data_IF_882527892250
#
_entry.id   IF_882527892250
#
_cell.length_a   1.000
_cell.length_b   1.000
_cell.length_c   1.000
_cell.angle_alpha   90.00
_cell.angle_beta   90.00
_cell.angle_gamma   90.00
#
_symmetry.space_group_name_H-M   'P 1'
#
loop_
_entity.id
_entity.type
_entity.pdbx_description
1 polymer ?
#
# COMPACT_ATOMS: atom_id res chain seq x y z
N UNK A 1 -44.97 2.95 -0.77
CA UNK A 1 -46.12 2.95 -0.72
C UNK A 1 -46.83 4.23 -0.06
N UNK A 2 -46.49 5.73 -0.06
CA UNK A 2 -46.81 6.93 0.90
C UNK A 2 -47.00 7.84 -0.35
N UNK A 3 -47.71 8.18 -1.31
CA UNK A 3 -47.55 9.11 -2.04
C UNK A 3 -49.64 9.72 -2.51
N UNK A 4 -49.92 9.33 -1.86
CA UNK A 4 -51.13 9.90 -2.22
C UNK A 4 -51.91 10.65 -0.31
N UNK A 5 -52.19 11.65 -0.35
CA UNK A 5 -52.42 12.63 0.76
C UNK A 5 -51.73 12.76 1.62
N UNK A 6 -51.01 13.84 1.97
CA UNK A 6 -49.92 14.38 2.91
C UNK A 6 -50.95 14.31 4.09
N UNK A 7 -50.90 13.87 5.38
CA UNK A 7 -51.43 13.86 6.29
C UNK A 7 -51.23 15.23 7.13
N UNK A 8 -52.48 15.79 7.34
CA UNK A 8 -51.83 17.34 8.12
C UNK A 8 -51.26 16.88 9.62
N UNK A 9 -51.88 15.70 10.09
CA UNK A 9 -51.54 15.04 11.40
C UNK A 9 -50.96 13.77 11.42
N UNK A 10 -50.23 13.24 11.96
CA UNK A 10 -49.65 12.13 11.82
C UNK A 10 -49.64 11.55 13.38
N UNK A 11 -50.22 10.50 13.98
CA UNK A 11 -50.34 10.04 15.41
C UNK A 11 -49.32 8.37 14.98
N UNK A 12 -48.61 8.37 16.24
CA UNK A 12 -47.75 7.24 16.08
C UNK A 12 -47.76 6.58 17.45
N UNK A 13 -48.31 5.78 17.48
CA UNK A 13 -48.88 4.63 18.43
C UNK A 13 -47.51 3.98 18.91
N UNK A 14 -46.85 4.06 20.09
CA UNK A 14 -45.94 3.71 20.07
C UNK A 14 -46.24 2.42 21.19
N UNK A 15 -47.34 2.28 21.73
CA UNK A 15 -47.70 1.51 23.04
C UNK A 15 -47.07 0.05 23.00
N UNK A 16 -46.87 -0.68 22.24
CA UNK A 16 -46.31 -1.85 21.56
C UNK A 16 -45.33 -2.07 21.77
N UNK A 17 -44.46 -0.87 22.08
CA UNK A 17 -42.79 -0.86 21.73
C UNK A 17 -42.28 -1.94 23.89
N UNK A 18 -41.97 -2.48 23.40
CA UNK A 18 -41.05 -2.98 25.01
C UNK A 18 -39.31 -2.69 25.24
N UNK A 19 -39.31 -2.68 23.91
CA UNK A 19 -37.89 -2.46 23.46
C UNK A 19 -37.70 -0.97 22.46
N UNK A 20 -36.41 -0.14 22.91
CA UNK A 20 -36.05 0.82 22.09
C UNK A 20 -34.91 0.81 22.12
N UNK A 21 -33.49 0.83 21.54
CA UNK A 21 -32.52 1.80 21.25
C UNK A 21 -32.29 2.93 20.72
N UNK A 22 -31.07 3.39 20.95
CA UNK A 22 -30.68 4.61 20.08
C UNK A 22 -30.88 4.67 18.58
N UNK A 23 -30.99 3.66 18.28
CA UNK A 23 -31.28 3.84 16.74
C UNK A 23 -32.82 3.81 16.37
N UNK A 24 -33.70 3.15 17.25
CA UNK A 24 -35.44 3.14 17.69
C UNK A 24 -35.99 5.11 17.76
N UNK A 25 -35.02 5.36 18.59
CA UNK A 25 -35.20 7.20 19.18
C UNK A 25 -35.16 7.50 17.65
N UNK A 26 -33.68 7.11 17.30
CA UNK A 26 -33.61 8.02 15.94
C UNK A 26 -34.37 8.26 15.38
N UNK A 27 -34.88 6.51 14.46
CA UNK A 27 -36.00 6.62 13.61
C UNK A 27 -37.21 7.57 13.82
N UNK A 28 -37.72 7.50 15.53
CA UNK A 28 -38.64 7.88 15.80
C UNK A 28 -38.82 9.62 15.30
N UNK A 29 -37.39 10.25 15.92
CA UNK A 29 -37.13 11.54 15.59
C UNK A 29 -37.12 12.05 14.37
N UNK A 30 -36.78 10.70 13.15
CA UNK A 30 -36.88 11.41 12.10
C UNK A 30 -38.38 11.04 11.13
N UNK A 31 -38.87 10.15 11.70
CA UNK A 31 -40.55 10.26 11.29
C UNK A 31 -41.19 11.63 11.57
N UNK A 32 -40.83 12.41 12.61
CA UNK A 32 -41.26 13.31 13.20
C UNK A 32 -40.87 14.81 12.05
N UNK A 33 -39.82 14.64 12.30
CA UNK A 33 -39.03 15.82 11.41
C UNK A 33 -39.25 15.85 10.14
N UNK A 34 -39.49 14.37 9.33
CA UNK A 34 -39.97 14.26 7.88
C UNK A 34 -41.50 14.79 7.58
N UNK A 35 -42.38 14.39 8.42
CA UNK A 35 -43.81 15.01 9.29
C UNK A 35 -43.70 16.80 9.18
N UNK A 36 -43.02 17.47 9.97
CA UNK A 36 -42.86 18.49 10.05
C UNK A 36 -42.44 19.37 9.01
N UNK A 37 -41.26 18.71 8.63
CA UNK A 37 -41.03 19.34 7.03
C UNK A 37 -42.18 18.90 5.53
N UNK A 38 -43.01 18.59 5.53
CA UNK A 38 -43.96 18.77 4.89
C UNK A 38 -44.88 19.22 5.46
N UNK A 39 -45.03 20.18 6.61
CA UNK A 39 -45.91 20.60 7.09
C UNK A 39 -47.43 20.37 7.73
N UNK A 40 -47.08 18.93 7.93
CA UNK A 40 -48.01 18.55 8.98
C UNK A 40 -47.52 18.47 10.43
N UNK A 41 -48.12 18.14 11.77
CA UNK A 41 -47.53 17.90 12.79
C UNK A 41 -47.36 16.20 13.24
N UNK A 42 -46.53 16.03 14.00
CA UNK A 42 -46.34 14.41 14.31
C UNK A 42 -45.94 14.25 15.87
N UNK A 43 -47.23 13.75 16.36
CA UNK A 43 -47.59 13.33 17.88
C UNK A 43 -47.19 11.66 18.03
N UNK A 44 -45.98 11.27 19.17
CA UNK A 44 -46.15 10.15 20.07
C UNK A 44 -46.56 9.92 20.97
N UNK A 45 -47.41 8.72 20.51
CA UNK A 45 -48.15 8.28 22.17
C UNK A 45 -47.87 7.12 22.30
N UNK A 46 -48.07 6.59 23.74
CA UNK A 46 -48.13 5.37 24.30
C UNK A 46 -46.58 4.52 24.68
N UNK A 47 -45.06 5.57 24.12
CA UNK A 47 -44.03 5.09 24.47
C UNK A 47 -43.74 5.39 26.41
N UNK A 48 -43.09 4.16 26.45
CA UNK A 48 -42.66 3.78 28.22
C UNK A 48 -41.74 4.94 28.34
N UNK A 49 -41.69 5.63 29.78
CA UNK A 49 -41.17 6.91 30.16
C UNK A 49 -39.98 6.79 30.17
N UNK A 50 -39.28 5.92 30.34
CA UNK A 50 -37.85 5.55 30.47
C UNK A 50 -36.91 5.99 28.22
N UNK A 51 -38.18 5.72 27.71
CA UNK A 51 -37.86 5.80 26.19
C UNK A 51 -38.07 7.45 25.87
N UNK A 52 -39.25 7.84 26.35
CA UNK A 52 -39.54 9.12 26.47
C UNK A 52 -38.63 10.22 27.04
N UNK A 53 -37.71 9.96 28.00
CA UNK A 53 -36.93 10.82 27.76
C UNK A 53 -35.82 10.92 27.33
N UNK A 54 -35.23 10.02 26.87
CA UNK A 54 -34.38 9.74 25.75
C UNK A 54 -34.43 10.32 24.61
N UNK A 55 -35.80 10.54 24.38
CA UNK A 55 -36.52 11.18 23.15
C UNK A 55 -36.74 12.79 23.61
N UNK A 56 -36.47 13.19 24.35
CA UNK A 56 -36.64 14.66 24.56
C UNK A 56 -35.11 14.99 24.51
N UNK A 57 -34.41 14.20 25.35
CA UNK A 57 -32.61 14.67 24.82
C UNK A 57 -32.42 14.54 24.06
N UNK A 58 -32.96 13.91 22.77
CA UNK A 58 -31.90 13.41 21.49
C UNK A 58 -33.16 14.80 20.66
N UNK A 59 -34.15 14.75 20.94
CA UNK A 59 -35.23 15.22 20.20
C UNK A 59 -35.03 16.96 20.49
N UNK A 60 -34.70 17.33 21.08
CA UNK A 60 -34.29 19.25 21.61
C UNK A 60 -33.25 19.28 20.52
N UNK A 61 -31.62 17.97 20.98
CA UNK A 61 -30.53 18.47 19.88
C UNK A 61 -30.58 18.33 18.35
N UNK A 62 -32.07 17.66 17.98
CA UNK A 62 -32.20 17.84 16.71
C UNK A 62 -32.79 18.70 15.48
N UNK A 63 -33.77 19.59 16.70
CA UNK A 63 -34.42 20.42 16.23
C UNK A 63 -33.83 21.29 15.72
N UNK A 64 -32.29 22.01 16.70
CA UNK A 64 -31.89 22.70 16.55
C UNK A 64 -30.80 22.61 15.35
N UNK A 65 -30.44 21.27 14.80
CA UNK A 65 -29.62 21.17 13.38
C UNK A 65 -30.08 22.02 12.52
N UNK A 66 -29.16 22.76 11.73
CA UNK A 66 -29.54 23.24 10.59
C UNK A 66 -29.70 22.26 9.30
N UNK A 67 -30.98 22.23 8.64
CA UNK A 67 -30.68 20.94 7.33
C UNK A 67 -29.51 21.10 7.33
N UNK A 68 -29.06 20.03 7.21
CA UNK A 68 -27.67 19.27 6.77
C UNK A 68 -27.73 20.05 5.12
N UNK A 69 -26.83 20.67 4.92
CA UNK A 69 -26.34 21.40 3.44
C UNK A 69 -26.47 20.44 2.34
N UNK A 70 -27.55 19.75 1.86
CA UNK A 70 -27.37 18.55 0.65
C UNK A 70 -25.88 19.01 0.39
N UNK A 71 -24.94 18.08 0.62
CA UNK A 71 -23.71 18.85 -0.47
C UNK A 71 -24.02 18.44 -1.82
N UNK A 72 -24.38 20.00 -2.52
CA UNK A 72 -24.01 20.03 -4.13
C UNK A 72 -22.97 19.25 -4.02
N UNK A 73 -23.23 18.41 -5.26
CA UNK A 73 -21.86 17.47 -6.15
C UNK A 73 -21.24 19.18 -6.42
N UNK A 74 -19.67 18.50 -5.98
CA UNK A 74 -18.77 19.38 -5.82
C UNK A 74 -18.45 19.71 -7.70
N UNK A 75 -18.00 21.05 -7.72
CA UNK A 75 -17.79 21.24 -9.40
C UNK A 75 -16.91 20.22 -9.58
N UNK A 76 -16.69 20.49 -10.90
CA UNK A 76 -15.15 19.32 -11.20
C UNK A 76 -14.31 20.55 -11.08
N UNK A 77 -14.18 21.56 -11.42
CA UNK A 77 -12.88 22.91 -10.88
C UNK A 77 -12.76 22.35 -9.20
N UNK A 78 -13.70 22.05 -8.32
CA UNK A 78 -13.29 22.01 -6.97
C UNK A 78 -13.06 20.40 -6.72
N UNK A 79 -13.38 19.65 -7.39
CA UNK A 79 -13.07 18.42 -7.38
C UNK A 79 -11.73 18.20 -7.98
N UNK A 80 -10.94 18.73 -8.60
CA UNK A 80 -9.86 18.83 -9.09
C UNK A 80 -8.86 19.67 -8.32
N UNK A 81 -9.29 20.70 -7.70
CA UNK A 81 -8.75 21.62 -6.67
C UNK A 81 -8.42 20.82 -5.52
N UNK A 82 -9.41 19.62 -4.72
CA UNK A 82 -9.13 19.33 -4.05
C UNK A 82 -8.36 18.04 -4.23
N UNK A 83 -8.34 17.16 -5.25
CA UNK A 83 -7.28 16.16 -5.30
C UNK A 83 -6.05 16.87 -5.63
N UNK A 84 -5.35 17.78 -6.12
CA UNK A 84 -4.40 18.98 -6.19
C UNK A 84 -4.14 18.97 -4.73
N UNK A 85 -4.67 19.74 -3.89
CA UNK A 85 -4.22 20.08 -2.51
C UNK A 85 -3.90 18.83 -1.60
N UNK A 86 -4.92 17.61 -1.93
CA UNK A 86 -4.36 16.49 -1.03
C UNK A 86 -3.37 15.61 -1.48
N UNK A 87 -2.94 15.72 -2.85
CA UNK A 87 -1.67 15.35 -3.29
C UNK A 87 -0.24 16.30 -2.72
N UNK A 88 -0.60 17.47 -3.25
CA UNK A 88 0.42 18.58 -2.65
C UNK A 88 0.24 18.09 -1.20
N UNK A 89 -0.31 17.86 -0.53
CA UNK A 89 0.08 17.51 1.06
C UNK A 89 0.47 16.25 1.33
N UNK A 90 0.17 15.17 0.52
CA UNK A 90 0.91 13.89 0.37
C UNK A 90 1.80 13.58 0.20
N UNK A 91 2.46 15.01 -0.79
CA UNK A 91 4.00 14.91 -1.23
C UNK A 91 4.66 15.87 0.35
N UNK A 92 4.11 16.25 0.38
CA UNK A 92 5.03 17.21 1.96
C UNK A 92 5.07 16.39 3.13
N UNK A 93 3.98 15.62 3.31
CA UNK A 93 4.62 14.59 4.06
C UNK A 93 5.37 13.52 4.05
N UNK A 94 5.28 12.49 2.80
CA UNK A 94 6.28 12.05 2.05
C UNK A 94 8.06 12.65 2.17
N UNK A 95 7.97 13.82 1.86
CA UNK A 95 8.94 14.62 1.52
C UNK A 95 9.77 14.71 3.12
N UNK A 96 9.02 15.09 4.19
CA UNK A 96 9.67 15.41 5.27
C UNK A 96 9.89 14.04 6.02
N UNK A 97 8.65 13.25 5.97
CA UNK A 97 9.27 11.83 6.47
C UNK A 97 10.55 11.13 5.98
N UNK A 98 10.61 11.29 4.75
CA UNK A 98 11.85 11.12 3.57
C UNK A 98 13.13 11.33 4.46
N UNK A 99 12.86 12.91 5.01
CA UNK A 99 14.22 13.74 5.03
C UNK A 99 14.38 13.18 6.72
N UNK A 100 13.37 12.70 7.65
CA UNK A 100 13.38 12.44 8.64
C UNK A 100 14.05 11.04 9.14
N UNK A 101 13.46 10.18 8.32
CA UNK A 101 13.94 8.55 7.86
C UNK A 101 15.87 8.54 7.24
N UNK A 102 16.17 9.66 6.52
CA UNK A 102 17.54 9.69 6.23
C UNK A 102 18.07 10.40 7.18
N UNK A 103 17.69 11.29 7.67
CA UNK A 103 18.61 11.77 8.89
C UNK A 103 18.85 10.49 9.91
N UNK A 104 17.68 9.68 10.41
CA UNK A 104 17.64 9.03 11.42
C UNK A 104 18.42 7.59 10.92
N UNK A 105 18.48 7.50 9.29
CA UNK A 105 19.49 6.44 9.13
C UNK A 105 21.06 6.97 8.85
N UNK A 106 20.92 8.03 8.93
CA UNK A 106 22.93 8.60 8.71
C UNK A 106 23.20 8.66 10.08
N UNK A 107 22.27 9.05 11.28
CA UNK A 107 22.88 8.72 13.01
C UNK A 107 23.09 7.24 12.98
N UNK A 108 21.72 6.41 12.33
CA UNK A 108 22.41 5.23 12.60
C UNK A 108 23.56 4.06 12.33
N UNK A 109 23.86 5.05 11.27
CA UNK A 109 25.25 4.65 10.31
C UNK A 109 26.47 4.84 11.00
N UNK A 110 26.24 6.53 11.74
CA UNK A 110 27.25 6.47 12.89
C UNK A 110 27.49 5.99 13.96
N UNK A 111 26.20 5.70 14.34
CA UNK A 111 26.26 5.06 16.31
C UNK A 111 25.19 3.89 15.75
N UNK A 112 25.68 2.72 15.03
CA UNK A 112 25.11 1.27 14.93
C UNK A 112 24.44 0.58 16.56
N UNK A 113 24.90 1.34 17.40
CA UNK A 113 24.29 0.75 18.55
C UNK A 113 22.63 1.34 19.13
N UNK A 114 22.74 2.32 18.20
CA UNK A 114 21.28 2.79 18.29
C UNK A 114 20.55 2.12 17.69
N UNK A 115 20.74 0.94 16.69
CA UNK A 115 19.31 0.12 16.24
C UNK A 115 19.54 -1.07 17.18
N UNK A 116 17.94 -1.87 16.66
CA UNK A 116 17.75 -3.31 17.54
C UNK A 116 17.53 -3.55 16.26
N UNK A 117 18.91 -4.75 16.49
CA UNK A 117 19.46 -5.65 15.15
C UNK A 117 18.07 -6.81 15.47
N UNK A 118 18.13 -7.02 16.97
CA UNK A 118 17.09 -7.82 16.86
C UNK A 118 15.83 -8.09 16.34
N UNK A 119 15.07 -6.52 16.03
CA UNK A 119 14.28 -6.42 15.55
C UNK A 119 14.10 -6.92 14.24
N UNK A 120 15.13 -5.93 13.42
CA UNK A 120 15.72 -5.73 12.16
C UNK A 120 15.89 -7.15 11.80
N UNK A 121 16.49 -8.22 12.10
CA UNK A 121 16.68 -9.47 12.13
C UNK A 121 15.45 -10.61 11.89
N UNK A 122 14.48 -10.10 12.96
CA UNK A 122 13.51 -10.86 12.79
C UNK A 122 12.40 -10.36 11.71
N UNK A 123 12.54 -9.13 11.54
CA UNK A 123 11.86 -8.45 10.00
C UNK A 123 12.32 -8.91 9.11
N UNK A 124 13.82 -9.21 9.20
CA UNK A 124 13.94 -9.50 7.65
C UNK A 124 14.04 -11.35 7.56
N UNK A 125 14.17 -12.15 8.63
CA UNK A 125 13.83 -13.28 8.64
C UNK A 125 12.35 -13.35 7.79
N UNK A 126 11.24 -13.03 8.72
CA UNK A 126 10.13 -12.93 7.80
C UNK A 126 9.45 -12.23 6.49
N UNK A 127 10.24 -11.27 6.29
CA UNK A 127 10.70 -10.79 4.58
C UNK A 127 10.71 -11.49 3.77
N UNK A 128 12.09 -12.01 4.21
CA UNK A 128 12.84 -12.79 2.97
C UNK A 128 12.39 -13.97 2.76
N UNK A 129 12.61 -15.08 4.07
CA UNK A 129 12.49 -16.36 3.48
C UNK A 129 10.59 -16.50 3.15
N UNK A 130 9.59 -16.12 3.55
CA UNK A 130 8.31 -16.40 3.55
C UNK A 130 8.23 -15.93 1.89
N UNK A 131 9.17 -15.02 1.60
CA UNK A 131 9.00 -14.21 0.16
C UNK A 131 9.64 -15.02 -1.23
N UNK A 132 10.51 -16.00 -0.76
CA UNK A 132 10.82 -16.45 -1.57
C UNK A 132 10.64 -17.65 -2.34
N UNK A 133 9.50 -18.24 -1.66
CA UNK A 133 8.05 -19.14 -2.75
C UNK A 133 7.98 -18.46 -4.16
N UNK A 134 6.99 -17.41 -3.96
CA UNK A 134 6.72 -16.26 -4.49
C UNK A 134 7.90 -16.14 -5.72
N UNK A 135 8.70 -15.45 -5.10
CA UNK A 135 9.82 -14.72 -5.97
C UNK A 135 9.95 -16.08 -6.77
N UNK A 136 10.55 -16.97 -6.58
CA UNK A 136 10.36 -18.65 -7.18
C UNK A 136 10.49 -18.36 -8.45
N UNK A 137 8.48 -18.74 -8.16
CA UNK A 137 7.53 -19.10 -9.15
C UNK A 137 7.94 -17.73 -10.48
N UNK A 138 7.50 -16.91 -9.43
CA UNK A 138 7.51 -15.36 -10.37
C UNK A 138 8.54 -15.29 -11.28
N UNK A 139 9.91 -15.46 -10.58
CA UNK A 139 11.28 -15.64 -11.53
C UNK A 139 11.30 -16.16 -12.70
N UNK A 140 10.83 -17.71 -12.21
CA UNK A 140 10.89 -18.84 -13.40
C UNK A 140 9.87 -18.93 -14.37
N UNK A 141 8.46 -18.11 -14.41
CA UNK A 141 7.60 -17.56 -15.09
C UNK A 141 7.63 -16.61 -15.98
N UNK A 142 8.41 -15.59 -15.56
CA UNK A 142 8.97 -14.19 -16.19
C UNK A 142 10.28 -14.60 -17.41
N UNK A 143 11.46 -15.66 -16.96
CA UNK A 143 12.15 -16.11 -17.73
C UNK A 143 12.12 -17.09 -18.69
N UNK A 144 10.92 -17.85 -18.60
CA UNK A 144 10.49 -18.59 -19.59
C UNK A 144 9.37 -17.19 -20.09
N UNK A 145 8.56 -16.66 -20.17
CA UNK A 145 8.04 -15.69 -21.05
C UNK A 145 9.09 -15.22 -21.85
N UNK A 146 9.69 -14.14 -21.33
CA UNK A 146 11.09 -12.97 -21.91
C UNK A 146 11.53 -14.18 -22.78
N UNK A 147 12.18 -15.39 -22.33
CA UNK A 147 12.58 -15.98 -23.25
C UNK A 147 12.02 -16.50 -24.61
N UNK A 148 10.69 -17.22 -24.43
CA UNK A 148 9.95 -17.48 -25.77
C UNK A 148 9.21 -16.22 -26.24
N UNK A 149 9.00 -14.89 -25.40
CA UNK A 149 8.79 -13.78 -26.53
C UNK A 149 9.74 -13.32 -27.01
N UNK A 150 11.19 -13.61 -26.67
CA UNK A 150 12.55 -13.25 -27.66
C UNK A 150 12.52 -13.96 -28.77
N UNK A 151 12.52 -15.65 -28.66
CA UNK A 151 12.85 -16.59 -29.58
C UNK A 151 12.16 -16.25 -30.80
N UNK A 152 10.47 -16.12 -30.70
CA UNK A 152 9.64 -15.76 -31.85
C UNK A 152 10.30 -14.91 -32.79
N UNK A 153 10.74 -13.74 -32.85
CA UNK A 153 11.62 -12.40 -33.42
C UNK A 153 12.81 -13.29 -34.14
N UNK A 154 13.53 -13.68 -32.84
CA UNK A 154 14.47 -14.11 -33.10
C UNK A 154 15.16 -15.49 -34.42
N UNK A 155 13.69 -16.11 -34.21
CA UNK A 155 14.24 -17.53 -35.07
C UNK A 155 14.05 -16.93 -36.41
N UNK A 156 13.26 -16.16 -36.83
CA UNK A 156 13.29 -15.73 -38.46
C UNK A 156 14.32 -15.05 -38.78
N UNK A 157 15.31 -14.77 -38.01
CA UNK A 157 16.56 -14.07 -38.40
C UNK A 157 17.61 -15.06 -38.11
N UNK A 158 17.73 -16.40 -37.84
CA UNK A 158 18.97 -17.19 -37.55
C UNK A 158 19.34 -16.98 -35.83
N UNK A 159 19.22 -16.26 -35.14
CA UNK A 159 19.51 -15.58 -34.41
C UNK A 159 19.08 -16.23 -32.86
N UNK A 160 18.74 -16.93 -32.82
CA UNK A 160 18.17 -17.76 -31.53
C UNK A 160 18.83 -17.67 -30.24
N UNK A 161 20.04 -18.04 -30.75
CA UNK A 161 21.16 -18.10 -29.40
C UNK A 161 21.39 -17.01 -28.73
N UNK A 162 21.04 -15.46 -29.59
CA UNK A 162 21.16 -14.76 -28.43
C UNK A 162 19.59 -13.92 -28.18
N UNK A 163 18.70 -14.51 -27.57
CA UNK A 163 17.75 -14.79 -26.22
C UNK A 163 18.69 -14.69 -25.13
N UNK A 164 19.52 -16.08 -25.26
CA UNK A 164 20.36 -15.57 -24.14
C UNK A 164 20.77 -14.73 -23.67
N UNK A 165 21.48 -13.62 -24.19
CA UNK A 165 21.68 -12.41 -23.76
C UNK A 165 21.10 -11.37 -23.47
N UNK A 166 19.61 -11.35 -24.14
CA UNK A 166 18.52 -10.39 -23.94
C UNK A 166 18.00 -10.88 -22.44
N UNK A 167 17.59 -11.87 -22.21
CA UNK A 167 17.15 -12.40 -21.14
C UNK A 167 17.93 -12.79 -19.72
N UNK A 168 19.52 -12.28 -20.29
CA UNK A 168 20.88 -12.64 -19.15
C UNK A 168 20.43 -10.83 -18.78
N UNK A 169 20.99 -9.87 -19.64
CA UNK A 169 20.69 -8.21 -19.52
C UNK A 169 19.58 -7.82 -19.44
N UNK A 170 18.60 -8.22 -19.33
CA UNK A 170 17.01 -8.18 -18.72
C UNK A 170 16.87 -8.01 -17.65
N UNK A 171 16.85 -9.70 -17.27
CA UNK A 171 16.62 -9.68 -15.78
C UNK A 171 17.98 -9.43 -14.52
N UNK A 172 19.20 -9.35 -14.86
CA UNK A 172 20.03 -8.92 -14.06
C UNK A 172 19.74 -7.28 -13.85
N UNK A 173 19.52 -6.67 -14.70
CA UNK A 173 19.57 -5.33 -14.88
C UNK A 173 18.44 -4.43 -14.66
N UNK A 174 17.12 -5.12 -15.07
CA UNK A 174 15.98 -4.65 -14.70
C UNK A 174 14.87 -5.26 -14.06
N UNK A 175 14.69 -6.34 -14.73
CA UNK A 175 13.09 -7.01 -14.24
C UNK A 175 13.09 -8.13 -13.09
N UNK A 176 14.33 -8.19 -12.43
CA UNK A 176 15.02 -8.56 -11.44
C UNK A 176 14.56 -7.61 -9.86
N UNK A 177 15.16 -7.11 -10.61
CA UNK A 177 15.41 -5.67 -9.61
C UNK A 177 13.80 -5.51 -9.24
N UNK A 178 13.24 -5.29 -10.57
CA UNK A 178 11.42 -4.26 -10.35
C UNK A 178 10.59 -5.45 -10.14
N UNK A 179 10.70 -6.08 -10.51
CA UNK A 179 9.40 -7.59 -10.01
C UNK A 179 9.72 -7.45 -8.54
N UNK A 180 10.84 -8.36 -7.85
CA UNK A 180 11.35 -8.12 -6.60
C UNK A 180 10.40 -6.91 -5.83
N UNK A 181 11.12 -5.76 -6.12
CA UNK A 181 10.55 -4.59 -5.53
C UNK A 181 8.55 -5.20 -5.16
N UNK A 182 8.36 -4.94 -6.46
CA UNK A 182 6.67 -4.66 -7.03
C UNK A 182 6.62 -5.91 -5.78
N UNK A 183 6.58 -7.13 -5.95
CA UNK A 183 5.99 -8.28 -5.14
C UNK A 183 6.34 -8.12 -3.78
N UNK A 184 7.82 -7.54 -2.80
CA UNK A 184 7.92 -7.15 -2.07
C UNK A 184 6.82 -5.33 -1.61
N UNK A 185 6.65 -4.50 -2.28
CA UNK A 185 5.80 -3.49 -2.08
C UNK A 185 4.70 -4.61 -1.58
N UNK A 186 3.66 -5.13 -1.98
CA UNK A 186 2.81 -5.85 -2.08
C UNK A 186 2.08 -6.80 -1.29
N UNK A 187 3.46 -7.31 -0.46
CA UNK A 187 3.41 -7.91 0.80
C UNK A 187 4.27 -7.59 1.75
N UNK A 188 5.56 -7.25 1.86
CA UNK A 188 5.92 -6.97 3.09
C UNK A 188 5.75 -5.31 3.64
N UNK A 189 5.37 -4.33 2.15
CA UNK A 189 5.12 -3.36 2.32
C UNK A 189 3.96 -3.21 3.38
N UNK A 190 3.04 -3.43 2.29
CA UNK A 190 1.77 -3.62 3.45
C UNK A 190 1.33 -4.14 4.50
N UNK A 191 2.40 -5.38 4.61
CA UNK A 191 2.57 -5.83 6.28
C UNK A 191 2.84 -4.65 7.32
N UNK A 192 4.07 -3.93 6.50
CA UNK A 192 4.28 -2.73 7.80
C UNK A 192 3.24 -1.89 8.02
N UNK A 193 2.37 -1.69 7.00
CA UNK A 193 1.51 -0.48 7.17
C UNK A 193 0.30 -1.15 7.57
N UNK A 194 0.00 -2.48 7.72
CA UNK A 194 -1.17 -3.28 8.53
C UNK A 194 -0.63 -3.19 10.00
N UNK A 195 0.63 -3.74 10.12
CA UNK A 195 1.28 -3.74 11.75
C UNK A 195 1.08 -2.36 12.08
N UNK A 196 1.85 -1.02 11.41
CA UNK A 196 1.75 -0.17 12.26
C UNK A 196 0.39 0.77 12.39
N UNK A 197 -0.38 0.36 11.36
CA UNK A 197 -2.03 0.78 11.70
C UNK A 197 -2.63 0.63 12.33
N UNK A 198 -2.34 -0.66 12.89
CA UNK A 198 -3.09 -1.51 13.92
C UNK A 198 -2.53 -0.78 15.27
N UNK A 199 -1.51 -0.86 15.19
CA UNK A 199 -0.65 0.32 16.73
C UNK A 199 -0.71 1.41 16.75
N UNK A 200 -1.25 2.10 15.38
CA UNK A 200 -1.91 3.66 15.90
C UNK A 200 -3.21 3.38 16.13
N UNK A 201 -4.56 2.93 15.34
CA UNK A 201 -5.41 2.49 15.99
C UNK A 201 -5.74 2.33 17.48
N UNK A 202 -4.98 1.11 17.86
CA UNK A 202 -4.61 0.95 19.71
C UNK A 202 -3.98 1.83 20.36
N UNK A 203 -3.47 2.99 19.85
CA UNK A 203 -2.86 4.28 20.01
C UNK A 203 -1.42 3.92 21.01
N UNK A 204 -0.84 2.97 20.47
CA UNK A 204 0.39 1.79 21.11
C UNK A 204 1.61 3.27 20.45
N UNK A 205 1.09 3.95 19.08
CA UNK A 205 2.12 4.46 18.88
C UNK A 205 2.16 6.24 19.44
N UNK A 206 0.96 6.22 20.11
CA UNK A 206 1.34 7.62 21.17
C UNK A 206 1.73 6.98 22.36
N UNK A 207 1.30 6.10 22.82
CA UNK A 207 1.79 5.65 24.62
C UNK A 207 3.49 5.25 24.26
N UNK A 208 4.00 5.66 23.03
CA UNK A 208 5.50 5.44 22.82
C UNK A 208 6.29 6.80 23.01
N UNK A 209 5.58 7.78 22.12
CA UNK A 209 5.77 9.09 22.21
C UNK A 209 5.42 10.02 23.68
N UNK A 210 4.63 9.42 24.79
CA UNK A 210 5.09 9.82 25.73
C UNK A 210 5.87 9.08 26.93
N UNK A 211 5.51 8.05 26.49
CA UNK A 211 7.47 7.21 26.93
C UNK A 211 8.65 7.96 26.65
N UNK A 212 8.66 9.12 25.73
CA UNK A 212 9.75 9.55 25.03
C UNK A 212 10.39 8.85 23.76
N UNK A 213 9.66 8.21 23.27
CA UNK A 213 10.51 7.01 22.03
C UNK A 213 9.97 7.55 20.99
N UNK A 214 10.60 7.81 19.71
CA UNK A 214 10.46 8.36 18.52
C UNK A 214 10.17 7.24 18.07
N UNK A 215 8.65 7.00 17.33
CA UNK A 215 8.69 5.74 16.98
C UNK A 215 9.36 5.82 15.44
N UNK A 216 10.00 6.88 14.29
CA UNK A 216 10.37 6.68 13.28
C UNK A 216 11.54 5.35 13.40
N UNK A 217 12.14 6.37 14.49
CA UNK A 217 13.68 5.35 15.51
C UNK A 217 13.27 3.49 15.36
N UNK A 218 11.75 4.04 16.57
CA UNK A 218 12.19 2.69 17.50
C UNK A 218 11.34 1.49 16.10
N UNK A 219 10.01 1.86 15.36
CA UNK A 219 9.52 1.50 14.47
C UNK A 219 9.84 1.14 13.19
N UNK A 220 10.40 2.00 12.50
CA UNK A 220 10.61 2.17 11.49
C UNK A 220 11.99 1.81 10.75
N UNK A 221 12.89 2.38 11.61
CA UNK A 221 14.63 2.34 11.32
C UNK A 221 14.58 0.58 11.16
N UNK A 222 14.01 -0.64 12.42
CA UNK A 222 14.62 -1.87 12.05
C UNK A 222 13.75 -2.53 10.58
N UNK A 223 12.34 -2.03 10.31
CA UNK A 223 12.15 -2.31 8.66
C UNK A 223 12.58 -2.13 7.74
N UNK A 224 13.35 -0.61 7.73
CA UNK A 224 13.66 -0.12 6.78
C UNK A 224 15.59 -0.78 6.42
N UNK A 225 15.96 -1.20 7.49
CA UNK A 225 17.05 -1.70 7.63
C UNK A 225 17.10 -3.67 6.95
N UNK A 226 16.06 -4.08 7.62
CA UNK A 226 15.58 -5.49 6.76
C UNK A 226 14.84 -5.51 5.70
N UNK A 227 14.75 -4.77 5.32
CA UNK A 227 13.82 -4.25 3.65
C UNK A 227 15.19 -4.27 2.58
N UNK A 228 16.10 -3.28 3.05
CA UNK A 228 17.05 -2.63 2.14
C UNK A 228 18.61 -3.57 2.62
N UNK A 229 18.57 -4.73 3.32
CA UNK A 229 19.12 -6.27 2.97
C UNK A 229 18.43 -7.40 2.62
N UNK A 230 17.14 -7.56 2.62
CA UNK A 230 16.84 -8.68 2.02
C UNK A 230 16.38 -8.32 0.19
N UNK A 231 15.66 -7.07 0.04
CA UNK A 231 15.70 -6.65 -1.39
C UNK A 231 16.69 -7.17 -2.06
N UNK A 232 18.26 -7.04 -2.04
CA UNK A 232 18.93 -7.28 -3.00
C UNK A 232 18.99 -8.62 -3.00
N UNK A 233 19.22 -9.05 -1.95
CA UNK A 233 18.97 -10.95 -1.91
C UNK A 233 18.21 -11.48 -2.08
N UNK A 234 17.20 -11.03 -2.60
CA UNK A 234 15.93 -11.84 -2.77
C UNK A 234 16.08 -11.40 -4.61
N UNK A 235 16.57 -10.02 -5.09
CA UNK A 235 16.60 -10.16 -6.51
C UNK A 235 17.75 -11.05 -7.12
N UNK A 236 18.75 -11.21 -6.17
CA UNK A 236 19.96 -12.54 -6.88
C UNK A 236 19.23 -13.35 -7.31
N UNK A 237 18.69 -14.08 -6.02
CA UNK A 237 17.35 -15.50 -6.41
C UNK A 237 15.99 -15.51 -7.40
N UNK A 238 16.11 -13.77 -7.25
CA UNK A 238 14.62 -13.68 -8.93
C UNK A 238 15.42 -13.49 -10.17
N UNK A 239 16.79 -13.31 -9.97
CA UNK A 239 17.80 -13.23 -11.50
C UNK A 239 18.28 -14.53 -11.59
N UNK A 240 18.28 -15.47 -10.17
CA UNK A 240 18.76 -16.95 -10.79
C UNK A 240 17.56 -17.71 -11.31
N UNK A 241 16.21 -17.66 -10.50
CA UNK A 241 15.25 -18.42 -11.23
C UNK A 241 14.81 -17.69 -12.83
N UNK A 242 14.72 -16.60 -12.83
CA UNK A 242 14.22 -16.10 -14.32
C UNK A 242 15.62 -17.13 -14.86
N UNK A 243 16.76 -16.86 -14.94
CA UNK A 243 17.68 -17.58 -15.74
C UNK A 243 17.20 -18.26 -15.42
N UNK A 244 17.16 -19.58 -14.76
CA UNK A 244 16.52 -20.82 -15.11
C UNK A 244 15.31 -21.14 -15.66
N UNK A 245 14.32 -20.21 -16.04
CA UNK A 245 13.07 -20.07 -16.65
C UNK A 245 13.88 -19.97 -18.33
N UNK A 246 14.66 -18.95 -18.24
CA UNK A 246 15.12 -19.36 -19.44
C UNK A 246 16.16 -20.44 -20.07
N UNK A 247 16.56 -21.08 -19.49
CA UNK A 247 17.47 -22.40 -19.68
C UNK A 247 15.98 -23.44 -20.31
N UNK A 248 15.07 -23.36 -19.67
CA UNK A 248 13.95 -24.90 -19.80
C UNK A 248 13.78 -24.32 -21.43
N UNK A 249 13.64 -22.87 -21.51
CA UNK A 249 12.62 -22.35 -23.31
C UNK A 249 14.18 -22.77 -24.08
N UNK A 250 15.24 -22.36 -23.86
CA UNK A 250 16.74 -22.27 -24.69
C UNK A 250 16.55 -23.98 -24.99
N UNK A 251 16.93 -24.66 -23.64
CA UNK A 251 16.84 -26.42 -23.87
C UNK A 251 15.47 -26.88 -24.76
N UNK A 252 14.19 -26.79 -24.63
CA UNK A 252 13.04 -26.56 -25.64
C UNK A 252 13.74 -26.30 -27.64
N UNK A 253 14.45 -25.19 -27.26
CA UNK A 253 14.61 -24.92 -29.07
C UNK A 253 16.24 -25.52 -29.40
N UNK A 254 16.50 -26.65 -28.79
CA UNK A 254 17.49 -27.30 -29.14
C UNK A 254 19.06 -27.03 -28.16
N UNK A 255 18.87 -25.86 -28.10
CA UNK A 255 20.41 -25.87 -27.61
C UNK A 255 21.07 -26.05 -25.95
N UNK A 256 21.90 -26.83 -26.06
CA UNK A 256 22.61 -27.34 -24.95
C UNK A 256 22.61 -26.19 -23.63
N UNK A 257 22.24 -26.75 -21.99
CA UNK A 257 22.73 -26.26 -21.21
C UNK A 257 23.76 -25.18 -20.95
N UNK A 258 24.99 -25.40 -21.27
CA UNK A 258 26.64 -25.34 -21.39
C UNK A 258 26.46 -24.06 -22.43
N UNK A 259 25.80 -24.15 -23.54
CA UNK A 259 26.05 -23.61 -24.41
C UNK A 259 24.83 -21.69 -24.08
N UNK A 260 24.13 -22.54 -23.27
CA UNK A 260 22.87 -21.31 -22.88
C UNK A 260 23.93 -20.44 -21.61
N UNK A 261 24.56 -21.40 -20.89
CA UNK A 261 25.01 -20.60 -19.89
C UNK A 261 26.15 -19.85 -20.07
N UNK A 262 27.26 -20.32 -20.98
CA UNK A 262 28.18 -19.86 -21.76
C UNK A 262 28.02 -18.18 -22.35
N UNK A 263 26.62 -18.40 -23.08
CA UNK A 263 26.58 -17.01 -23.60
C UNK A 263 25.57 -16.14 -22.91
N UNK A 264 25.10 -16.24 -22.35
CA UNK A 264 24.55 -15.55 -20.97
C UNK A 264 25.82 -14.83 -19.98
N UNK A 265 26.95 -15.73 -19.83
CA UNK A 265 28.03 -15.00 -18.94
C UNK A 265 28.66 -14.03 -19.88
N UNK A 266 29.09 -14.28 -21.56
CA UNK A 266 29.49 -13.43 -22.46
C UNK A 266 28.83 -12.10 -22.77
N UNK A 267 27.40 -12.13 -21.97
CA UNK A 267 26.33 -10.82 -22.57
C UNK A 267 26.94 -10.10 -21.25
N UNK A 268 26.74 -10.45 -20.34
CA UNK A 268 26.32 -9.81 -18.92
C UNK A 268 27.79 -9.96 -18.53
N UNK A 269 27.90 -8.17 -17.99
CA UNK A 269 28.92 -7.80 -17.03
C UNK A 269 28.44 -7.83 -15.58
N UNK A 270 29.87 -7.17 -15.03
CA UNK A 270 29.67 -7.11 -13.51
C UNK A 270 28.45 -5.71 -13.11
N UNK A 271 28.77 -5.04 -13.98
CA UNK A 271 28.53 -3.59 -14.15
C UNK A 271 26.82 -4.25 -14.09
N UNK A 272 26.07 -4.56 -14.75
CA UNK A 272 24.53 -5.20 -15.17
C UNK A 272 24.25 -5.53 -13.80
N UNK A 273 25.12 -6.58 -12.91
CA UNK A 273 24.80 -7.14 -12.22
C UNK A 273 24.37 -5.97 -10.89
N UNK A 274 25.66 -5.12 -10.88
CA UNK A 274 26.06 -4.03 -9.89
C UNK A 274 24.99 -2.80 -9.89
N UNK A 275 24.20 -2.48 -11.04
CA UNK A 275 23.52 -1.94 -11.67
C UNK A 275 22.07 -2.24 -11.27
N UNK A 276 21.77 -3.25 -11.22
CA UNK A 276 20.33 -4.19 -10.90
C UNK A 276 20.21 -4.12 -9.09
N UNK A 277 21.33 -4.36 -8.57
CA UNK A 277 21.59 -4.47 -6.87
C UNK A 277 21.59 -2.86 -6.53
N UNK A 278 22.15 -2.22 -7.15
CA UNK A 278 22.15 -0.79 -6.64
C UNK A 278 20.46 -0.14 -6.82
N UNK A 279 19.89 -0.34 -7.85
CA UNK A 279 18.47 0.34 -8.05
C UNK A 279 17.35 -1.15 -6.60
N UNK A 280 17.44 -2.27 -6.58
CA UNK A 280 17.16 -2.92 -5.15
C UNK A 280 17.61 -2.48 -4.28
N UNK A 281 18.50 -1.55 -3.37
CA UNK A 281 19.55 -1.20 -2.42
C UNK A 281 17.99 0.12 -2.26
N UNK A 282 17.95 1.08 -3.27
CA UNK A 282 17.29 2.04 -3.48
C UNK A 282 15.04 1.46 -3.31
N UNK A 283 14.92 0.38 -3.89
CA UNK A 283 13.52 -0.03 -3.99
C UNK A 283 13.69 -0.52 -2.69
N UNK A 284 14.51 -1.28 -1.79
CA UNK A 284 14.31 -1.23 -0.53
C UNK A 284 14.20 -0.15 0.39
N UNK A 285 14.35 0.55 0.48
CA UNK A 285 14.12 2.08 1.39
C UNK A 285 12.88 2.33 1.15
N UNK A 286 12.36 2.65 -0.58
CA UNK A 286 11.20 3.19 -1.07
C UNK A 286 9.79 2.13 -0.10
N UNK A 287 9.92 0.79 -0.79
CA UNK A 287 9.04 -0.46 0.01
C UNK A 287 8.84 0.06 1.66
N UNK A 288 9.46 -0.19 1.94
CA UNK A 288 9.82 0.24 3.43
C UNK A 288 9.47 1.48 3.83
N UNK A 289 9.66 2.37 3.90
CA UNK A 289 9.44 3.92 3.69
C UNK A 289 8.04 4.23 3.75
N UNK A 290 7.71 3.78 2.02
CA UNK A 290 6.02 4.01 1.90
C UNK A 290 5.24 2.85 3.02
N UNK A 291 5.65 2.31 2.68
CA UNK A 291 4.72 1.13 4.12
C UNK A 291 4.33 1.60 5.19
N UNK A 292 5.82 1.93 5.97
CA UNK A 292 5.70 2.74 6.93
C UNK A 292 5.10 3.75 7.17
N UNK A 293 5.10 4.58 6.20
CA UNK A 293 4.59 5.99 5.91
C UNK A 293 2.98 5.96 6.24
N UNK A 294 2.12 4.97 5.25
CA UNK A 294 1.22 5.02 4.95
C UNK A 294 0.39 3.92 6.40
N UNK A 295 0.97 3.35 7.42
CA UNK A 295 1.03 3.01 8.63
C UNK A 295 0.84 3.95 9.87
N UNK A 296 1.70 4.69 9.50
CA UNK A 296 2.07 5.94 10.99
C UNK A 296 0.58 6.57 10.54
N UNK A 297 0.28 7.09 9.11
CA UNK A 297 -0.78 7.77 8.50
C UNK A 297 -2.42 7.30 8.84
N UNK A 298 -2.30 6.23 9.36
CA UNK A 298 -3.48 5.16 9.72
C UNK A 298 -4.51 6.44 10.43
N UNK A 299 -6.07 6.36 9.90
CA UNK A 299 -6.96 7.09 10.89
C UNK A 299 -7.86 6.12 11.52
N UNK A 300 -8.40 6.57 12.30
CA UNK A 300 -9.05 5.57 13.52
C UNK A 300 -10.17 4.44 12.82
N UNK A 301 -10.21 3.51 13.39
CA UNK A 301 -11.37 2.50 13.13
C UNK A 301 -10.49 1.16 12.15
N UNK A 302 -11.02 0.37 12.09
CA UNK A 302 -10.37 -0.58 11.51
C UNK A 302 -10.25 -0.86 10.30
N UNK A 303 -11.55 -0.73 9.44
CA UNK A 303 -11.14 -0.07 7.93
C UNK A 303 -10.50 0.51 7.80
N UNK A 304 -10.03 1.68 8.40
CA UNK A 304 -8.59 2.77 7.93
C UNK A 304 -7.60 1.98 7.45
N UNK A 305 -7.27 0.62 8.76
CA UNK A 305 -5.61 -0.21 8.26
C UNK A 305 -5.94 -0.84 7.03
N UNK A 306 -7.22 -0.90 6.28
CA UNK A 306 -7.15 -1.96 5.19
C UNK A 306 -6.80 -0.91 3.84
N UNK A 307 -7.49 0.64 4.03
CA UNK A 307 -7.27 1.35 3.24
C UNK A 307 -5.31 1.87 3.18
N UNK A 308 -4.52 1.87 4.80
CA UNK A 308 -3.75 2.45 4.65
C UNK A 308 -2.34 1.51 3.94
N UNK A 309 -3.13 -0.38 3.79
CA UNK A 309 -2.19 -1.16 3.19
C UNK A 309 -2.31 -0.66 1.47
N UNK A 310 -3.90 -1.16 1.27
CA UNK A 310 -3.96 -0.42 0.18
C UNK A 310 -2.80 0.40 -0.46
N UNK A 311 -3.53 1.80 0.01
CA UNK A 311 -2.57 2.85 0.08
C UNK A 311 -1.33 2.42 -0.31
N UNK A 312 -0.48 1.66 0.76
CA UNK A 312 0.79 1.57 0.95
C UNK A 312 1.36 0.76 -0.51
N UNK A 313 1.07 -0.71 -1.22
CA UNK A 313 0.71 -0.79 -2.14
C UNK A 313 0.82 -0.68 -3.69
N UNK A 314 -0.18 0.47 -3.65
CA UNK A 314 0.02 1.44 -5.06
C UNK A 314 0.59 2.30 -4.87
N UNK A 315 1.20 3.17 -3.84
CA UNK A 315 1.64 4.39 -3.83
C UNK A 315 3.17 3.71 -3.81
N UNK A 316 3.91 2.44 -3.32
CA UNK A 316 4.99 1.94 -3.65
C UNK A 316 4.74 1.34 -4.63
N UNK A 317 4.73 1.02 -5.19
CA UNK A 317 4.60 0.95 -6.90
C UNK A 317 4.31 1.93 -7.91
N UNK A 318 4.31 3.12 -7.73
CA UNK A 318 3.98 4.01 -8.52
C UNK A 318 5.33 4.84 -7.97
N UNK A 319 5.98 4.87 -6.88
CA UNK A 319 7.74 5.23 -6.65
C UNK A 319 8.93 4.34 -7.11
N UNK A 320 8.07 3.15 -7.24
CA UNK A 320 9.29 2.02 -7.75
C UNK A 320 8.89 2.35 -9.37
N UNK A 321 8.23 2.55 -9.77
CA UNK A 321 7.68 2.56 -11.67
C UNK A 321 8.99 4.33 -11.28
N UNK A 322 8.81 5.43 -11.14
CA UNK A 322 9.05 6.27 -11.36
C UNK A 322 10.90 6.36 -10.47
N UNK A 323 11.35 5.73 -9.65
CA UNK A 323 12.41 5.50 -9.65
C UNK A 323 13.60 4.48 -10.28
N UNK A 324 12.97 3.62 -11.19
CA UNK A 324 13.31 3.39 -12.13
C UNK A 324 13.46 4.03 -13.21
N UNK A 325 12.55 4.67 -13.80
CA UNK A 325 12.71 5.62 -14.73
C UNK A 325 14.08 6.39 -14.77
N UNK A 326 14.06 7.02 -13.22
CA UNK A 326 14.97 7.87 -12.86
C UNK A 326 16.49 7.32 -13.11
N UNK A 327 16.05 6.03 -12.96
CA UNK A 327 17.73 4.96 -13.08
C UNK A 327 17.92 4.61 -14.59
N UNK A 328 16.97 4.71 -15.19
CA UNK A 328 16.94 4.53 -16.48
C UNK A 328 17.97 5.82 -17.19
N UNK A 329 17.43 7.04 -16.92
CA UNK A 329 17.59 7.91 -17.31
C UNK A 329 19.17 8.68 -17.18
N UNK A 330 19.71 8.09 -15.74
CA UNK A 330 20.94 8.07 -15.31
C UNK A 330 21.53 7.36 -15.69
N UNK A 331 21.65 6.10 -15.64
CA UNK A 331 22.28 4.99 -16.53
C UNK A 331 22.77 4.89 -18.05
N UNK A 332 21.69 5.83 -18.93
CA UNK A 332 21.91 6.28 -20.24
C UNK A 332 22.45 7.17 -20.09
N UNK A 333 22.51 8.32 -19.63
CA UNK A 333 23.43 9.37 -19.69
C UNK A 333 24.68 9.06 -18.99
N UNK A 334 25.28 8.34 -18.38
CA UNK A 334 26.47 7.60 -17.66
C UNK A 334 27.04 6.32 -19.12
N UNK A 335 26.20 6.16 -19.79
CA UNK A 335 26.41 4.77 -21.11
C UNK A 335 26.94 4.02 -20.41
N UNK A 336 25.76 3.73 -19.12
CA UNK A 336 26.43 2.11 -18.28
C UNK A 336 25.04 1.53 -18.60
#
# INVERSE_FOLDING_TARGET
>A
MLSQGKPRRLVIDASGVSYCDGAGVAFLIDLQQLQIRTGGDATIQGLQEEFRRLLDIYGDISINRPPGRRREPLSIIEQVGKAAVELWRDLQALLTFVGELALTLLRAARHPRLVRWKDAWLVAEQSGVDALPIIALIGVLLGLILAFQSAIPMRRFGADIFVADLLGIAMLREMGPLITAIILAGRSGSAFAAELGTMKVREEIDALRTMGLEPVRFLVLPRVIAAVAMIPVLTVFANLFGLMGGAIVMRSLGYPLVTYVNQVLSAVTVGDLMGGLLKSFVYGIVVAAVGCLRGLETKTGASAVGQSTTSAVVSGIVLIAIVDGLFAVVFHALGL
#
